data_IF_647887356676
#
_entry.id   IF_647887356676
#
_cell.length_a   1.000
_cell.length_b   1.000
_cell.length_c   1.000
_cell.angle_alpha   90.00
_cell.angle_beta   90.00
_cell.angle_gamma   90.00
#
_symmetry.space_group_name_H-M   'P 1'
#
loop_
_entity.id
_entity.type
_entity.pdbx_description
1 polymer ?
#
# COMPACT_ATOMS: atom_id res chain seq x y z
N UNK A 1 27.00 54.44 -7.34
CA UNK A 1 27.08 53.21 -7.14
C UNK A 1 26.69 52.56 -8.59
N UNK A 2 27.36 51.12 -8.79
CA UNK A 2 27.23 50.82 -10.17
C UNK A 2 26.69 49.18 -9.51
N UNK A 3 25.06 48.93 -10.08
CA UNK A 3 25.02 47.62 -9.95
C UNK A 3 25.04 46.65 -10.86
N UNK A 4 26.37 45.80 -10.29
CA UNK A 4 26.65 44.92 -10.71
C UNK A 4 25.87 43.57 -11.01
N UNK A 5 24.96 43.56 -12.26
CA UNK A 5 24.30 42.82 -12.33
C UNK A 5 24.72 41.36 -12.43
N UNK A 6 25.19 40.40 -11.94
CA UNK A 6 25.83 39.36 -11.97
C UNK A 6 24.67 38.37 -13.08
N UNK A 7 25.30 38.62 -14.31
CA UNK A 7 24.76 38.04 -15.43
C UNK A 7 25.50 36.38 -14.79
N UNK A 8 23.95 35.46 -14.59
CA UNK A 8 24.12 33.99 -13.80
C UNK A 8 24.46 33.52 -15.29
N UNK A 9 25.60 32.48 -15.06
CA UNK A 9 26.10 31.54 -15.50
C UNK A 9 25.45 30.44 -16.56
N UNK A 10 25.25 30.24 -17.77
CA UNK A 10 24.77 29.06 -18.70
C UNK A 10 24.91 27.71 -17.36
N UNK A 11 25.74 27.55 -16.98
CA UNK A 11 26.16 25.99 -15.59
C UNK A 11 24.74 26.35 -14.48
N UNK A 12 24.21 27.78 -14.49
CA UNK A 12 23.60 27.93 -13.46
C UNK A 12 22.09 28.16 -13.69
N UNK A 13 22.58 28.27 -14.89
CA UNK A 13 20.81 28.36 -15.55
C UNK A 13 20.15 27.01 -15.67
N UNK A 14 21.26 26.18 -16.21
CA UNK A 14 20.76 24.72 -16.43
C UNK A 14 20.78 24.13 -14.85
N UNK A 15 21.11 24.08 -13.81
CA UNK A 15 21.16 23.58 -12.29
C UNK A 15 19.91 23.95 -12.10
N UNK A 16 19.07 25.40 -12.55
CA UNK A 16 17.88 25.57 -11.96
C UNK A 16 16.77 24.77 -12.74
N UNK A 17 17.05 24.42 -13.77
CA UNK A 17 15.69 23.95 -14.16
C UNK A 17 16.10 22.64 -14.06
N UNK A 18 17.52 21.65 -13.25
CA UNK A 18 17.27 20.60 -13.25
C UNK A 18 16.69 20.68 -11.81
N UNK A 19 16.92 21.17 -10.48
CA UNK A 19 16.34 21.57 -9.33
C UNK A 19 14.74 21.95 -9.43
N UNK A 20 14.46 22.43 -10.46
CA UNK A 20 13.09 22.55 -10.63
C UNK A 20 12.19 21.57 -11.36
N UNK A 21 12.72 20.49 -12.36
CA UNK A 21 12.24 19.01 -12.54
C UNK A 21 12.18 18.61 -11.67
N UNK A 22 13.32 18.28 -10.85
CA UNK A 22 13.90 17.10 -9.72
C UNK A 22 14.40 17.89 -8.49
N UNK A 23 13.11 18.38 -7.94
CA UNK A 23 13.04 19.01 -6.62
C UNK A 23 13.87 18.32 -5.05
N UNK A 24 13.97 16.98 -5.17
CA UNK A 24 15.13 16.26 -4.06
C UNK A 24 15.80 15.76 -4.93
N UNK A 25 16.53 16.24 -6.29
CA UNK A 25 18.25 16.16 -6.26
C UNK A 25 18.97 17.24 -6.05
N UNK A 26 20.33 16.88 -5.26
CA UNK A 26 20.85 18.31 -4.68
C UNK A 26 21.80 18.79 -6.20
N UNK A 27 22.27 17.59 -7.08
CA UNK A 27 23.46 18.23 -8.04
C UNK A 27 24.30 18.74 -7.30
N UNK A 28 24.80 17.97 -6.89
CA UNK A 28 26.72 18.79 -6.04
C UNK A 28 28.04 18.43 -6.40
N UNK A 29 27.48 17.44 -7.48
CA UNK A 29 28.59 16.99 -8.27
C UNK A 29 28.24 16.93 -9.81
N UNK A 30 29.56 16.77 -11.10
CA UNK A 30 29.58 16.67 -12.33
C UNK A 30 28.72 15.55 -12.47
N UNK A 31 28.61 14.42 -11.95
CA UNK A 31 28.36 13.06 -12.17
C UNK A 31 26.90 13.01 -11.91
N UNK A 32 26.28 13.48 -10.81
CA UNK A 32 24.72 13.43 -10.63
C UNK A 32 24.24 14.34 -12.04
N UNK A 33 25.00 15.69 -12.27
CA UNK A 33 24.46 16.45 -13.16
C UNK A 33 23.86 15.74 -14.33
N UNK A 34 25.61 15.09 -14.92
CA UNK A 34 25.52 14.72 -16.25
C UNK A 34 24.55 13.42 -16.61
N UNK A 35 25.06 12.68 -15.08
CA UNK A 35 23.58 11.37 -14.91
C UNK A 35 22.02 11.68 -15.65
N UNK A 36 22.05 12.36 -14.98
CA UNK A 36 20.53 12.89 -14.93
C UNK A 36 20.24 13.60 -16.09
N UNK A 37 20.97 14.23 -16.69
CA UNK A 37 20.91 14.93 -17.88
C UNK A 37 20.80 13.39 -19.12
N UNK A 38 21.85 13.04 -19.29
CA UNK A 38 21.45 11.58 -19.82
C UNK A 38 19.91 10.45 -19.62
N UNK A 39 20.06 10.71 -18.32
CA UNK A 39 18.79 9.86 -17.93
C UNK A 39 17.48 10.44 -18.86
N UNK A 40 17.42 11.82 -18.68
CA UNK A 40 16.70 12.74 -19.74
C UNK A 40 16.27 12.64 -20.77
N UNK A 41 17.40 12.57 -21.26
CA UNK A 41 18.05 12.05 -22.83
C UNK A 41 17.14 11.08 -23.29
N UNK A 42 17.65 9.98 -22.93
CA UNK A 42 17.39 8.65 -22.99
C UNK A 42 15.45 8.59 -22.75
N UNK A 43 14.73 8.93 -22.06
CA UNK A 43 13.58 9.00 -21.58
C UNK A 43 12.96 9.67 -22.71
N UNK A 44 13.44 11.03 -22.96
CA UNK A 44 12.87 11.83 -24.17
C UNK A 44 13.15 10.93 -25.43
N UNK A 45 14.14 10.10 -25.83
CA UNK A 45 13.78 9.27 -26.81
C UNK A 45 13.30 7.93 -27.23
N UNK A 46 13.18 7.63 -26.08
CA UNK A 46 11.90 6.46 -25.84
C UNK A 46 11.03 7.13 -25.53
N UNK A 47 10.21 8.14 -25.71
CA UNK A 47 8.96 8.66 -25.29
C UNK A 47 8.85 9.43 -27.06
N UNK A 48 9.81 9.96 -27.75
CA UNK A 48 9.80 10.60 -29.12
C UNK A 48 9.57 9.11 -29.52
N UNK A 49 10.28 8.65 -29.47
CA UNK A 49 10.08 6.91 -30.85
C UNK A 49 8.96 6.45 -30.46
N UNK A 50 8.45 6.31 -28.98
CA UNK A 50 6.92 6.08 -28.87
C UNK A 50 6.00 6.91 -29.52
N UNK A 51 5.84 8.21 -29.64
CA UNK A 51 5.67 9.46 -30.55
C UNK A 51 5.13 8.78 -31.99
N UNK A 52 6.66 8.82 -32.42
CA UNK A 52 6.82 8.34 -34.08
C UNK A 52 6.40 7.22 -34.37
N UNK A 53 5.86 6.15 -33.72
CA UNK A 53 5.18 4.92 -33.95
C UNK A 53 3.91 4.81 -33.72
N UNK A 54 3.48 5.88 -32.88
CA UNK A 54 1.64 5.72 -32.70
C UNK A 54 1.22 6.84 -34.05
N UNK A 55 2.16 8.32 -33.95
CA UNK A 55 1.88 8.59 -35.34
C UNK A 55 2.09 7.98 -36.92
N UNK A 56 2.82 7.40 -36.63
CA UNK A 56 3.18 6.50 -38.13
C UNK A 56 1.84 5.00 -37.85
N UNK A 57 1.38 4.52 -36.93
CA UNK A 57 0.64 3.66 -36.86
C UNK A 57 -0.78 4.27 -37.18
N UNK A 58 -1.54 5.37 -36.93
CA UNK A 58 -1.90 6.67 -36.93
C UNK A 58 -2.13 6.76 -38.19
N UNK A 59 -0.65 7.37 -39.02
CA UNK A 59 -0.67 7.71 -40.36
C UNK A 59 -1.60 6.49 -41.06
N UNK A 60 -0.78 5.44 -40.84
CA UNK A 60 -0.83 3.98 -41.88
C UNK A 60 -2.24 3.41 -41.75
N UNK A 61 -2.67 4.09 -40.94
CA UNK A 61 -4.46 3.90 -41.02
C UNK A 61 -5.35 4.54 -41.45
N UNK A 62 -4.71 5.95 -41.49
CA UNK A 62 -5.01 6.89 -42.62
C UNK A 62 -5.06 6.65 -44.06
N UNK A 63 -3.87 6.54 -44.17
CA UNK A 63 -3.42 6.03 -45.59
C UNK A 63 -4.29 4.87 -46.18
N UNK A 64 -4.60 3.85 -45.31
CA UNK A 64 -5.53 2.36 -45.77
C UNK A 64 -6.72 2.92 -45.74
N UNK A 65 -7.27 3.76 -45.20
CA UNK A 65 -8.88 4.35 -45.62
C UNK A 65 -8.95 5.57 -45.17
N UNK A 66 -8.87 6.67 -46.03
CA UNK A 66 -8.70 8.19 -45.93
C UNK A 66 -10.17 8.83 -45.33
N UNK A 67 -11.32 7.54 -45.32
CA UNK A 67 -12.76 8.18 -45.02
C UNK A 67 -12.60 7.92 -43.50
N UNK A 68 -11.92 7.04 -42.99
CA UNK A 68 -11.69 7.03 -41.58
C UNK A 68 -11.16 8.13 -40.89
N UNK A 69 -10.48 8.82 -41.42
CA UNK A 69 -9.30 10.32 -41.08
C UNK A 69 -10.75 11.40 -40.72
N UNK A 70 -11.35 11.17 -42.16
CA UNK A 70 -12.05 12.67 -42.21
C UNK A 70 -13.54 12.26 -41.24
N UNK A 71 -13.77 10.90 -41.20
CA UNK A 71 -15.05 10.15 -39.87
C UNK A 71 -14.67 10.58 -38.40
N UNK A 72 -12.99 10.49 -38.37
CA UNK A 72 -12.74 10.94 -36.40
C UNK A 72 -12.63 12.54 -36.38
N UNK A 73 -12.35 13.11 -37.52
CA UNK A 73 -12.63 14.58 -37.31
C UNK A 73 -13.76 15.35 -37.35
N UNK A 74 -14.63 14.89 -38.11
CA UNK A 74 -16.04 15.26 -37.97
C UNK A 74 -16.54 14.66 -36.36
N UNK A 75 -16.14 13.52 -36.14
CA UNK A 75 -16.45 13.20 -34.64
C UNK A 75 -15.67 14.33 -33.52
N UNK A 76 -14.18 14.66 -33.73
CA UNK A 76 -13.87 15.10 -32.95
C UNK A 76 -14.18 16.78 -32.98
N UNK A 77 -15.08 17.36 -33.94
CA UNK A 77 -15.41 18.25 -34.27
C UNK A 77 -17.31 18.57 -34.01
N UNK A 78 -17.22 17.00 -32.96
CA UNK A 78 -18.92 17.34 -32.39
C UNK A 78 -19.79 16.86 -33.15
N UNK A 79 -19.41 16.66 -34.21
CA UNK A 79 -20.51 15.34 -35.50
C UNK A 79 -20.97 14.48 -34.81
N UNK A 80 -22.00 14.04 -34.87
CA UNK A 80 -22.88 12.82 -34.65
C UNK A 80 -22.09 11.83 -35.56
N UNK A 81 -21.53 10.78 -34.37
CA UNK A 81 -20.90 9.36 -35.45
C UNK A 81 -21.89 8.65 -36.18
N UNK A 82 -23.31 8.50 -35.87
CA UNK A 82 -23.91 7.69 -36.83
C UNK A 82 -23.73 8.26 -38.17
N UNK A 83 -24.41 9.66 -38.33
CA UNK A 83 -24.68 10.49 -39.30
C UNK A 83 -23.04 10.68 -40.18
N UNK A 84 -22.35 10.60 -39.36
CA UNK A 84 -20.53 10.94 -40.18
C UNK A 84 -20.68 9.69 -40.77
N UNK A 85 -20.86 8.23 -40.20
CA UNK A 85 -20.73 6.63 -41.10
C UNK A 85 -21.67 7.38 -42.40
N UNK A 86 -22.79 7.44 -42.22
CA UNK A 86 -23.47 7.62 -43.29
C UNK A 86 -23.01 8.38 -44.46
N UNK A 87 -22.30 9.49 -44.18
CA UNK A 87 -21.41 10.40 -44.96
C UNK A 87 -20.49 10.31 -45.34
N UNK A 88 -19.70 9.33 -44.46
CA UNK A 88 -18.45 9.29 -45.32
C UNK A 88 -18.49 7.72 -45.47
N UNK A 89 -19.16 6.81 -45.59
CA UNK A 89 -19.15 5.16 -46.24
C UNK A 89 -20.68 5.21 -46.88
N UNK A 90 -21.87 6.13 -47.41
CA UNK A 90 -22.72 5.85 -47.38
C UNK A 90 -23.81 5.01 -47.34
N UNK A 91 -24.85 5.34 -47.74
CA UNK A 91 -26.09 4.56 -47.38
C UNK A 91 -25.81 2.94 -47.82
N UNK A 92 -25.09 2.72 -48.59
CA UNK A 92 -24.34 1.03 -48.72
C UNK A 92 -23.79 0.54 -47.55
N UNK A 93 -23.66 1.39 -46.18
CA UNK A 93 -23.02 0.58 -44.83
C UNK A 93 -24.90 -0.46 -44.68
N UNK A 94 -25.82 0.33 -45.26
CA UNK A 94 -26.77 -1.01 -45.27
C UNK A 94 -27.11 -2.18 -45.82
N UNK A 95 -26.48 -2.16 -46.65
CA UNK A 95 -26.37 -3.48 -47.92
C UNK A 95 -24.78 -4.35 -46.76
N UNK A 96 -24.04 -3.20 -46.56
CA UNK A 96 -23.03 -4.21 -45.43
C UNK A 96 -23.87 -5.07 -44.03
N UNK A 97 -24.63 -3.89 -43.51
CA UNK A 97 -25.53 -4.57 -42.84
C UNK A 97 -26.51 -6.11 -42.98
N UNK A 98 -26.87 -5.97 -44.19
CA UNK A 98 -27.82 -7.17 -44.77
C UNK A 98 -27.02 -8.39 -45.70
N UNK A 99 -25.60 -7.81 -45.73
CA UNK A 99 -24.92 -9.07 -45.88
C UNK A 99 -24.46 -10.34 -44.95
N UNK A 100 -25.06 -11.25 -45.13
CA UNK A 100 -24.60 -12.56 -44.51
C UNK A 100 -23.71 -12.87 -43.66
N UNK A 101 -22.66 -12.88 -44.24
CA UNK A 101 -21.50 -13.02 -43.63
C UNK A 101 -20.82 -12.00 -42.70
N UNK A 102 -21.71 -10.99 -42.87
CA UNK A 102 -21.42 -9.57 -42.35
C UNK A 102 -22.38 -9.46 -40.88
N UNK A 103 -23.53 -10.58 -40.89
CA UNK A 103 -24.34 -10.37 -39.95
C UNK A 103 -23.80 -11.50 -38.79
N UNK A 104 -23.86 -12.43 -39.41
CA UNK A 104 -22.82 -13.29 -38.18
C UNK A 104 -21.53 -12.99 -37.49
N UNK A 105 -20.54 -11.93 -38.17
CA UNK A 105 -19.94 -10.49 -37.33
C UNK A 105 -20.62 -9.59 -36.45
N UNK A 106 -21.46 -9.04 -36.78
CA UNK A 106 -22.14 -8.45 -36.37
C UNK A 106 -22.61 -9.04 -34.93
N UNK A 107 -23.38 -10.46 -35.09
CA UNK A 107 -23.94 -10.94 -33.93
C UNK A 107 -23.21 -11.37 -32.81
N UNK A 108 -21.59 -11.40 -32.89
CA UNK A 108 -21.03 -11.95 -32.49
C UNK A 108 -20.34 -10.98 -31.90
N UNK A 109 -20.10 -9.51 -32.41
CA UNK A 109 -19.62 -8.50 -32.02
C UNK A 109 -21.12 -7.71 -30.67
N UNK A 110 -22.10 -7.86 -31.49
CA UNK A 110 -23.23 -7.94 -30.43
C UNK A 110 -23.35 -8.73 -29.14
N UNK A 111 -22.84 -9.98 -29.53
CA UNK A 111 -22.72 -10.60 -28.35
C UNK A 111 -21.64 -10.45 -27.26
N UNK A 112 -20.54 -10.33 -27.63
CA UNK A 112 -19.43 -9.67 -26.77
C UNK A 112 -19.67 -8.28 -25.98
N UNK A 113 -20.90 -7.63 -26.75
CA UNK A 113 -20.88 -5.78 -26.31
C UNK A 113 -22.26 -6.65 -25.09
N UNK A 114 -23.40 -7.34 -25.38
CA UNK A 114 -24.91 -7.51 -24.34
C UNK A 114 -23.49 -8.25 -23.50
N UNK A 115 -23.06 -9.41 -23.14
CA UNK A 115 -21.99 -10.15 -22.15
C UNK A 115 -21.63 -8.68 -21.64
N UNK A 116 -20.64 -7.60 -22.05
CA UNK A 116 -19.74 -7.06 -20.87
C UNK A 116 -20.67 -5.95 -20.59
N UNK A 117 -21.64 -5.91 -21.18
CA UNK A 117 -22.63 -4.69 -20.36
C UNK A 117 -23.38 -5.45 -19.16
N UNK A 118 -23.95 -7.13 -19.72
CA UNK A 118 -24.52 -7.86 -18.65
C UNK A 118 -23.54 -7.76 -17.54
N UNK A 119 -22.32 -8.56 -17.77
CA UNK A 119 -21.53 -8.52 -16.71
C UNK A 119 -21.14 -7.13 -15.82
N UNK A 120 -20.90 -5.92 -16.40
CA UNK A 120 -20.79 -4.79 -16.01
C UNK A 120 -22.16 -4.80 -14.68
N UNK A 121 -22.99 -4.57 -15.16
CA UNK A 121 -24.13 -4.51 -14.97
C UNK A 121 -24.66 -5.53 -13.60
N UNK A 122 -23.88 -6.64 -13.85
CA UNK A 122 -23.84 -7.50 -12.15
C UNK A 122 -23.16 -7.09 -11.25
N UNK A 123 -21.74 -6.79 -11.37
CA UNK A 123 -20.87 -6.36 -11.07
C UNK A 123 -21.07 -5.07 -10.17
N UNK A 124 -21.91 -4.03 -11.02
CA UNK A 124 -22.60 -2.98 -10.42
C UNK A 124 -23.82 -3.66 -9.25
N UNK A 125 -24.54 -4.06 -9.67
CA UNK A 125 -25.40 -4.58 -8.56
C UNK A 125 -25.40 -5.25 -7.75
N UNK A 126 -24.07 -6.16 -8.10
CA UNK A 126 -23.10 -7.09 -6.76
C UNK A 126 -22.54 -6.07 -5.64
N UNK A 127 -21.79 -5.32 -6.51
CA UNK A 127 -21.12 -4.16 -5.31
C UNK A 127 -22.13 -3.05 -4.79
N UNK A 128 -23.48 -2.87 -5.19
CA UNK A 128 -24.13 -2.19 -4.25
C UNK A 128 -24.95 -2.71 -3.59
N UNK A 129 -25.54 -4.06 -3.40
CA UNK A 129 -25.59 -5.15 -2.46
C UNK A 129 -24.52 -5.29 -1.34
N UNK A 130 -23.70 -5.45 -2.00
CA UNK A 130 -22.36 -5.58 -0.88
C UNK A 130 -22.02 -4.61 -0.03
N UNK A 131 -21.82 -3.83 -0.89
CA UNK A 131 -22.11 -2.04 0.27
C UNK A 131 -22.91 -1.99 1.38
N UNK A 132 -24.67 -1.65 1.09
CA UNK A 132 -25.53 -1.98 1.92
C UNK A 132 -25.50 -3.23 2.94
N UNK A 133 -24.81 -4.24 2.84
CA UNK A 133 -24.73 -5.37 3.68
C UNK A 133 -23.32 -4.89 4.61
N UNK A 134 -22.82 -4.21 4.05
CA UNK A 134 -21.50 -3.70 4.40
C UNK A 134 -21.88 -2.75 5.33
N UNK A 135 -22.35 -1.99 5.00
CA UNK A 135 -22.66 -0.75 6.30
C UNK A 135 -23.74 -1.46 7.46
N UNK A 136 -24.65 -2.29 6.88
CA UNK A 136 -25.09 -2.77 8.07
C UNK A 136 -24.33 -3.50 9.37
N UNK A 137 -23.23 -4.39 8.52
CA UNK A 137 -22.25 -5.06 9.32
C UNK A 137 -21.31 -3.96 10.38
N UNK A 138 -20.97 -2.64 9.46
CA UNK A 138 -20.20 -1.52 10.25
C UNK A 138 -21.25 -1.44 11.60
N UNK A 139 -22.70 -0.59 11.27
CA UNK A 139 -23.48 -0.51 12.28
C UNK A 139 -23.66 -1.60 13.63
N UNK A 140 -23.81 -3.31 13.19
CA UNK A 140 -23.42 -4.22 14.03
C UNK A 140 -22.93 -4.09 15.19
N UNK A 141 -21.26 -4.07 14.06
CA UNK A 141 -20.19 -4.16 14.98
C UNK A 141 -19.85 -2.52 15.62
N UNK A 142 -20.18 -1.65 15.62
CA UNK A 142 -20.24 -0.43 16.04
C UNK A 142 -21.25 -1.00 17.70
N UNK A 143 -22.26 -1.11 17.53
CA UNK A 143 -23.67 -1.65 18.68
C UNK A 143 -22.77 -2.39 19.68
N UNK A 144 -22.35 -3.57 18.88
CA UNK A 144 -21.60 -4.53 19.51
C UNK A 144 -20.29 -4.40 20.70
N UNK A 145 -19.72 -3.56 20.07
CA UNK A 145 -18.39 -3.02 20.88
C UNK A 145 -18.48 -1.87 21.34
N UNK A 146 -19.84 -0.81 21.26
CA UNK A 146 -20.12 0.47 22.19
C UNK A 146 -19.17 1.72 21.62
N UNK A 147 -18.89 1.37 20.06
CA UNK A 147 -17.95 2.27 20.15
C UNK A 147 -18.72 3.46 19.34
N UNK A 148 -18.31 4.54 19.64
CA UNK A 148 -18.59 6.06 19.00
C UNK A 148 -18.64 6.19 17.78
N UNK A 149 -19.70 7.28 17.03
CA UNK A 149 -19.13 7.60 15.49
C UNK A 149 -18.12 7.65 15.26
N UNK A 150 -17.56 8.50 15.52
CA UNK A 150 -15.97 8.61 14.98
C UNK A 150 -15.15 7.79 15.43
N UNK A 151 -15.20 6.33 16.11
CA UNK A 151 -14.34 5.50 15.97
C UNK A 151 -14.69 4.96 15.39
N UNK A 152 -15.74 4.48 14.72
CA UNK A 152 -15.85 3.23 13.34
C UNK A 152 -15.80 4.21 12.28
N UNK A 153 -16.07 5.30 12.32
CA UNK A 153 -15.46 6.18 10.93
C UNK A 153 -14.43 5.70 10.87
N UNK A 154 -13.51 6.21 11.79
CA UNK A 154 -11.82 6.38 11.80
C UNK A 154 -11.61 4.21 11.32
N UNK A 155 -12.15 3.67 11.49
CA UNK A 155 -12.08 1.92 11.66
C UNK A 155 -12.39 1.80 9.92
N UNK A 156 -13.52 2.73 9.25
CA UNK A 156 -13.99 2.37 7.75
C UNK A 156 -13.27 3.47 6.85
N UNK A 157 -12.54 4.28 7.48
CA UNK A 157 -11.28 5.19 6.69
C UNK A 157 -10.24 4.29 6.97
N UNK A 158 -9.75 3.34 7.51
CA UNK A 158 -8.61 2.54 7.66
C UNK A 158 -9.08 1.60 7.03
N UNK A 159 -9.88 0.93 7.12
CA UNK A 159 -10.17 0.22 5.85
C UNK A 159 -10.12 0.26 4.34
N UNK A 160 -10.48 1.48 3.86
CA UNK A 160 -10.78 1.90 2.56
C UNK A 160 -9.63 2.69 2.14
N UNK A 161 -8.08 2.77 2.76
CA UNK A 161 -7.42 3.07 3.04
C UNK A 161 -6.40 1.89 1.93
N UNK A 162 -6.36 0.64 2.76
CA UNK A 162 -6.22 -0.53 2.60
C UNK A 162 -6.30 -0.93 1.53
N UNK A 163 -8.00 -1.05 1.10
CA UNK A 163 -8.75 -1.33 -0.31
C UNK A 163 -8.37 -0.13 -1.40
N UNK A 164 -7.66 0.51 -1.59
CA UNK A 164 -7.49 1.60 -2.20
C UNK A 164 -5.91 1.36 -2.64
N UNK A 165 -4.84 1.22 -1.44
CA UNK A 165 -3.65 1.08 -1.95
C UNK A 165 -3.60 -0.17 -2.41
N UNK A 166 -4.39 -1.27 -1.99
CA UNK A 166 -4.37 -2.83 -2.64
C UNK A 166 -5.02 -2.95 -4.22
N UNK A 167 -5.77 -2.17 -4.47
CA UNK A 167 -5.95 -1.70 -5.83
C UNK A 167 -4.81 -1.17 -6.75
N UNK A 168 -4.44 -0.58 -6.20
CA UNK A 168 -3.11 0.24 -6.76
C UNK A 168 -1.93 -0.41 -6.86
N UNK A 169 -1.87 -1.76 -6.14
CA UNK A 169 -0.65 -2.41 -6.10
C UNK A 169 0.67 -1.47 -5.10
N UNK A 170 0.04 -0.59 -3.99
CA UNK A 170 0.84 -0.06 -3.20
C UNK A 170 0.48 -1.44 -1.33
N UNK A 171 1.79 -1.58 -1.09
CA UNK A 171 1.54 -2.61 0.02
C UNK A 171 3.09 -1.32 1.11
N UNK A 172 2.05 -1.14 1.74
CA UNK A 172 3.44 0.18 2.48
C UNK A 172 3.59 -0.96 3.59
N UNK A 173 4.67 -0.28 4.35
CA UNK A 173 5.40 -0.51 5.15
C UNK A 173 4.30 -0.99 6.87
N UNK A 174 4.09 0.07 6.74
CA UNK A 174 3.00 0.61 7.68
C UNK A 174 1.49 -0.24 7.36
N UNK A 175 1.48 -0.51 6.77
CA UNK A 175 0.13 -1.67 6.29
C UNK A 175 0.60 -3.04 6.54
N UNK A 176 1.34 -3.69 6.29
CA UNK A 176 2.30 -4.42 6.67
C UNK A 176 2.57 -4.97 8.52
N UNK A 177 2.58 -3.84 9.08
CA UNK A 177 3.01 -3.77 10.18
C UNK A 177 1.63 -3.82 11.29
N UNK A 178 0.49 -3.16 10.73
CA UNK A 178 -0.84 -2.92 10.65
C UNK A 178 -0.84 -4.66 11.06
N UNK A 179 -0.91 -5.50 9.83
CA UNK A 179 -1.49 -6.91 9.83
C UNK A 179 -0.63 -8.08 10.37
N UNK A 180 0.67 -7.68 10.66
CA UNK A 180 1.70 -8.55 11.89
C UNK A 180 0.89 -8.15 13.19
N UNK A 181 0.81 -7.08 13.28
CA UNK A 181 0.33 -6.87 15.12
C UNK A 181 -1.10 -7.46 15.35
N UNK A 182 -2.33 -7.20 14.19
CA UNK A 182 -3.10 -7.62 13.96
C UNK A 182 -3.25 -8.89 14.58
N UNK A 183 -2.43 -9.89 13.66
CA UNK A 183 -2.27 -11.39 13.98
C UNK A 183 -2.04 -11.99 15.02
N UNK A 184 -0.44 -11.05 15.97
CA UNK A 184 -0.21 -11.73 17.35
C UNK A 184 -0.89 -11.00 17.90
N UNK A 185 -1.93 -10.18 18.51
CA UNK A 185 -2.96 -9.47 19.11
C UNK A 185 -2.58 -9.98 20.73
N UNK A 186 -3.60 -11.54 20.57
CA UNK A 186 -3.45 -12.07 21.67
C UNK A 186 -2.48 -12.71 22.47
N UNK A 187 -1.42 -13.25 21.63
CA UNK A 187 0.18 -13.36 22.09
C UNK A 187 0.74 -12.28 22.59
N UNK A 188 0.97 -11.24 21.81
CA UNK A 188 1.49 -10.08 22.22
C UNK A 188 1.10 -9.68 23.95
N UNK A 189 -0.22 -9.43 23.78
CA UNK A 189 -1.12 -9.23 25.31
C UNK A 189 -0.85 -10.01 26.70
N UNK A 190 -1.21 -11.41 26.13
CA UNK A 190 -1.04 -12.76 27.14
C UNK A 190 0.70 -12.06 27.39
N UNK A 191 1.78 -12.43 26.78
CA UNK A 191 3.36 -12.29 27.03
C UNK A 191 3.09 -10.95 27.70
N UNK A 192 2.99 -9.68 27.44
CA UNK A 192 2.80 -8.59 28.15
C UNK A 192 2.50 -8.48 29.51
N UNK A 193 1.90 -9.22 29.69
CA UNK A 193 0.84 -9.81 30.68
C UNK A 193 1.99 -10.74 32.27
N UNK A 194 2.31 -11.65 31.61
CA UNK A 194 3.24 -12.44 32.12
C UNK A 194 4.35 -12.30 32.56
N UNK A 195 5.32 -11.07 31.46
CA UNK A 195 6.26 -10.24 31.79
C UNK A 195 6.16 -8.91 32.88
N UNK A 196 4.91 -8.59 32.77
CA UNK A 196 4.52 -7.95 33.61
C UNK A 196 4.34 -7.87 35.23
N UNK A 197 3.69 -9.20 35.22
CA UNK A 197 3.56 -9.77 36.70
C UNK A 197 4.72 -10.79 36.95
N UNK A 198 5.93 -10.74 36.08
CA UNK A 198 7.37 -11.28 36.81
C UNK A 198 8.05 -9.96 37.14
N UNK A 199 7.79 -9.12 36.27
CA UNK A 199 8.50 -7.97 36.40
C UNK A 199 8.28 -6.77 37.88
N UNK A 200 6.81 -7.30 38.09
CA UNK A 200 6.08 -6.49 39.31
C UNK A 200 6.22 -7.38 40.71
N UNK A 201 6.71 -8.62 40.41
CA UNK A 201 7.15 -9.84 41.78
C UNK A 201 8.71 -9.46 41.91
N UNK A 202 9.54 -9.21 41.06
CA UNK A 202 10.98 -8.85 40.80
C UNK A 202 11.30 -7.56 41.86
N UNK A 203 10.27 -6.55 41.38
CA UNK A 203 10.24 -5.09 41.88
C UNK A 203 9.81 -5.78 43.27
N UNK A 204 8.85 -5.83 43.57
CA UNK A 204 8.73 -6.15 44.94
C UNK A 204 9.60 -6.73 46.04
N UNK A 205 10.20 -7.80 45.04
CA UNK A 205 11.25 -8.43 46.19
C UNK A 205 12.43 -7.53 45.97
N UNK A 206 12.66 -7.07 45.31
CA UNK A 206 13.47 -6.21 45.09
C UNK A 206 13.63 -4.82 46.65
N UNK A 207 12.11 -4.06 46.16
CA UNK A 207 11.74 -3.44 47.37
C UNK A 207 11.74 -3.71 48.87
N UNK A 208 11.36 -4.78 48.93
CA UNK A 208 11.52 -5.58 49.89
C UNK A 208 12.81 -6.09 50.75
N UNK A 209 13.67 -6.39 49.87
CA UNK A 209 15.27 -6.50 49.81
C UNK A 209 15.88 -4.70 50.32
N UNK A 210 15.43 -4.19 50.15
CA UNK A 210 15.57 -2.51 50.05
C UNK A 210 15.64 -1.90 51.62
N UNK A 211 13.88 -2.53 51.96
CA UNK A 211 13.60 -1.84 53.26
C UNK A 211 14.27 -3.22 54.48
N UNK A 212 14.83 -4.25 54.00
CA UNK A 212 15.37 -4.95 55.11
C UNK A 212 16.73 -4.28 55.45
N UNK A 213 17.36 -4.16 54.07
CA UNK A 213 18.84 -3.53 54.36
C UNK A 213 18.72 -1.85 54.90
N UNK A 214 17.63 -1.65 55.35
CA UNK A 214 17.43 -0.52 56.53
C UNK A 214 17.07 -0.40 57.67
N UNK A 215 17.93 -1.89 58.28
CA UNK A 215 18.18 -2.29 59.70
C UNK A 215 19.69 -1.60 59.93
N UNK A 216 19.67 -1.56 61.43
CA UNK A 216 21.36 -0.73 61.78
C UNK A 216 22.75 -1.93 61.50
N UNK A 217 22.17 -2.96 60.80
CA UNK A 217 23.59 -4.03 60.57
C UNK A 217 23.25 -5.00 61.46
N UNK A 218 23.14 -4.63 62.58
CA UNK A 218 22.96 -5.87 63.61
C UNK A 218 21.82 -7.00 63.38
N UNK A 219 22.62 -8.18 63.07
CA UNK A 219 21.40 -9.10 63.50
C UNK A 219 20.64 -9.69 65.10
N UNK A 220 19.33 -9.53 65.11
CA UNK A 220 18.92 -9.61 66.19
C UNK A 220 19.62 -11.31 67.03
N UNK A 221 20.89 -11.23 67.83
CA UNK A 221 21.54 -12.33 68.87
C UNK A 221 20.67 -11.98 70.21
N UNK A 222 19.14 -12.42 70.22
CA UNK A 222 18.42 -12.96 71.75
C UNK A 222 18.71 -14.45 71.29
N UNK A 223 19.99 -14.24 72.58
CA UNK A 223 20.46 -15.56 73.17
C UNK A 223 19.69 -16.38 74.09
N UNK A 224 19.54 -17.77 73.89
CA UNK A 224 19.42 -18.80 75.45
C UNK A 224 20.12 -20.05 74.72
N UNK A 225 20.48 -20.21 76.13
CA UNK A 225 21.65 -21.54 76.31
C UNK A 225 20.64 -23.00 75.85
N UNK A 226 21.54 -23.88 75.08
CA UNK A 226 22.01 -24.99 75.87
C UNK A 226 21.16 -26.12 75.31
N UNK A 227 21.45 -27.09 74.31
CA UNK A 227 21.98 -28.95 74.88
C UNK A 227 22.48 -29.08 73.59
N UNK A 228 23.13 -30.43 73.90
CA UNK A 228 24.07 -31.07 73.33
C UNK A 228 23.52 -32.07 72.14
N UNK A 229 24.29 -32.33 71.23
CA UNK A 229 24.31 -33.84 70.24
C UNK A 229 23.22 -34.30 69.82
N UNK A 230 23.22 -34.20 68.37
CA UNK A 230 23.73 -35.03 67.67
C UNK A 230 23.49 -35.12 65.81
N UNK A 231 24.64 -35.43 65.60
CA UNK A 231 24.65 -35.33 63.75
C UNK A 231 23.68 -36.30 63.10
N UNK A 232 22.93 -35.81 62.23
CA UNK A 232 22.66 -36.57 61.32
C UNK A 232 23.01 -36.19 59.71
N UNK A 233 24.52 -36.35 59.81
CA UNK A 233 24.58 -35.88 57.94
C UNK A 233 23.70 -36.06 57.01
N UNK A 234 22.81 -35.48 56.43
CA UNK A 234 22.19 -35.97 55.38
C UNK A 234 23.06 -36.22 54.15
N UNK A 235 23.69 -37.31 53.87
CA UNK A 235 24.58 -37.51 52.39
C UNK A 235 24.14 -37.11 51.09
N UNK A 236 24.41 -35.95 50.57
CA UNK A 236 24.08 -35.19 49.41
C UNK A 236 23.85 -36.50 48.03
N UNK A 237 23.49 -35.97 47.18
CA UNK A 237 23.30 -36.87 45.82
C UNK A 237 24.35 -36.95 45.31
N UNK A 238 25.10 -36.69 45.38
CA UNK A 238 26.61 -36.75 45.06
C UNK A 238 27.61 -37.55 45.82
N UNK A 239 27.23 -37.64 47.20
CA UNK A 239 27.60 -39.20 47.94
C UNK A 239 27.72 -40.03 47.70
N UNK A 240 25.90 -40.16 46.95
CA UNK A 240 25.12 -41.57 46.75
C UNK A 240 25.82 -42.07 45.33
N UNK A 241 26.23 -40.82 44.47
CA UNK A 241 26.36 -41.10 43.08
C UNK A 241 28.05 -42.14 42.65
N UNK A 242 28.87 -41.47 44.11
CA UNK A 242 30.15 -42.60 44.31
C UNK A 242 30.16 -43.61 44.47
N UNK A 243 28.79 -44.32 44.87
CA UNK A 243 29.41 -45.55 45.83
C UNK A 243 28.80 -46.75 44.51
N UNK A 244 28.06 -46.23 43.28
CA UNK A 244 27.97 -47.05 41.98
C UNK A 244 28.71 -47.02 40.95
N UNK A 245 29.97 -47.06 41.02
CA UNK A 245 31.06 -47.62 39.99
C UNK A 245 31.89 -48.73 40.58
#
# INVERSE_FOLDING_TARGET
MAENNQVKSRRDQHLERLRKKYPGKKFEDDEEIYGQISDDYDQYEHELDGYRGREKALGDMFSADPRSAQFLADMHNGQDPVLGLVKNFGIEIKDVLDNPEMQDKIAEANKEYVERVAKSKQLDEEYEKNMDASLATLRQFQEERGMSDEQIDAVADAMLTVVKDGVMGKFSRETLEMFVNAINHDSDVANASEEGRVAGRNAKIVEGLRKQNKGDGTSPLNGKNGNAGSGQKSQSIFDLANEAM
#
